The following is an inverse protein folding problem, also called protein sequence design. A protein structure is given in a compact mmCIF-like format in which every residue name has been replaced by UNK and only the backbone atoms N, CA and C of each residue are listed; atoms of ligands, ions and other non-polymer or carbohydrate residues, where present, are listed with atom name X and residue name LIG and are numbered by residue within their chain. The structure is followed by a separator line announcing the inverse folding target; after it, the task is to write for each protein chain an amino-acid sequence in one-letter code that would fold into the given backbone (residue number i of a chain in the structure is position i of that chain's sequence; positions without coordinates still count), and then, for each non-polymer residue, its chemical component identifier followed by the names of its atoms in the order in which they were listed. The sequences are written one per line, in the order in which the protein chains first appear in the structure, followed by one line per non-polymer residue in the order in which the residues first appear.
data_IF_514990314442
#
_entry.id   IF_514990314442
#
_cell.length_a   1.000
_cell.length_b   1.000
_cell.length_c   1.000
_cell.angle_alpha   90.00
_cell.angle_beta   90.00
_cell.angle_gamma   90.00
#
_symmetry.space_group_name_H-M   'P 1'
#
loop_
_entity.id
_entity.type
_entity.pdbx_description
1 polymer ?
#
# COMPACT_ATOMS: atom_id res chain seq x y z
N UNK A 1 -10.18 -17.17 3.96
CA UNK A 1 -9.95 -16.06 3.04
C UNK A 1 -8.58 -15.22 3.08
N UNK A 2 -7.82 -15.65 2.24
CA UNK A 2 -6.68 -14.49 2.79
C UNK A 2 -6.68 -12.72 2.32
N UNK A 3 -6.11 -12.30 2.66
CA UNK A 3 -5.98 -10.45 2.65
C UNK A 3 -5.04 -10.39 1.34
N UNK A 4 -5.21 -9.74 0.34
CA UNK A 4 -4.39 -8.94 -0.74
C UNK A 4 -3.83 -8.00 0.19
N UNK A 5 -2.19 -8.06 0.18
CA UNK A 5 -1.12 -6.85 0.90
C UNK A 5 -0.66 -6.59 -0.73
N UNK A 6 -0.66 -5.25 -1.07
CA UNK A 6 0.00 -4.77 -1.93
C UNK A 6 1.26 -3.43 -1.23
N UNK A 7 2.42 -3.60 -1.46
CA UNK A 7 3.60 -3.23 -0.79
C UNK A 7 3.88 -2.15 -1.81
N UNK A 8 4.00 -1.09 -1.81
CA UNK A 8 4.61 0.25 -2.78
C UNK A 8 6.24 0.69 -1.97
N UNK A 9 7.24 0.04 -3.20
CA UNK A 9 8.42 1.38 -2.95
C UNK A 9 8.57 1.99 -3.40
N UNK A 10 9.24 3.38 -2.93
CA UNK A 10 10.07 4.08 -4.11
C UNK A 10 10.77 3.34 -4.80
N UNK A 11 11.49 3.89 -6.17
CA UNK A 11 12.22 3.21 -6.46
C UNK A 11 12.79 3.03 -8.03
N UNK A 12 13.25 3.85 -9.06
CA UNK A 12 12.98 3.67 -10.58
C UNK A 12 14.35 2.67 -11.23
N UNK A 13 14.94 2.03 -9.92
CA UNK A 13 15.47 0.45 -10.93
C UNK A 13 15.96 -0.58 -9.65
N UNK A 14 14.59 -1.70 -9.14
CA UNK A 14 15.45 -2.43 -8.64
C UNK A 14 14.49 -3.72 -9.29
N UNK A 15 15.65 -3.97 -10.52
CA UNK A 15 15.41 -6.28 -10.90
C UNK A 15 15.53 -6.88 -10.04
N UNK A 16 14.90 -7.53 -9.74
CA UNK A 16 14.75 -8.74 -9.36
C UNK A 16 13.94 -8.47 -7.88
N UNK A 17 12.88 -8.34 -7.44
CA UNK A 17 12.12 -8.20 -6.17
C UNK A 17 10.54 -9.03 -6.29
N UNK A 18 10.49 -9.94 -7.31
CA UNK A 18 9.67 -11.50 -7.31
C UNK A 18 10.12 -12.22 -6.57
N UNK A 19 10.09 -12.18 -5.44
CA UNK A 19 10.20 -12.91 -4.25
C UNK A 19 8.95 -14.04 -4.11
N UNK A 20 8.58 -15.16 -4.62
CA UNK A 20 7.73 -16.15 -4.75
C UNK A 20 6.36 -15.61 -3.49
N UNK A 21 6.06 -14.79 -4.41
CA UNK A 21 4.21 -14.28 -3.25
C UNK A 21 4.08 -15.27 -2.55
N UNK A 22 4.50 -15.75 -1.35
CA UNK A 22 2.95 -15.95 -0.58
C UNK A 22 1.77 -15.75 -1.29
N UNK A 23 0.83 -16.33 -2.06
CA UNK A 23 0.17 -15.97 -3.60
C UNK A 23 -0.89 -14.16 -2.91
N UNK A 24 -0.93 -13.99 -1.75
CA UNK A 24 -1.48 -12.60 -1.41
C UNK A 24 -0.93 -11.43 -1.55
N UNK A 25 0.90 -11.76 -1.11
CA UNK A 25 1.35 -10.56 -1.00
C UNK A 25 2.09 -10.15 -2.34
N UNK A 26 1.90 -8.91 -3.22
CA UNK A 26 2.00 -8.13 -4.65
C UNK A 26 3.11 -7.18 -3.89
N UNK A 27 4.34 -7.01 -4.73
CA UNK A 27 5.29 -5.82 -3.90
C UNK A 27 5.21 -5.49 -5.48
N UNK A 28 5.35 -3.99 -5.50
CA UNK A 28 5.72 -2.82 -6.78
C UNK A 28 6.57 -1.60 -6.08
N UNK A 29 7.22 -1.02 -7.54
CA UNK A 29 8.12 -0.03 -7.21
C UNK A 29 7.58 0.91 -8.04
N UNK A 30 7.24 2.72 -7.39
CA UNK A 30 7.27 3.44 -8.03
C UNK A 30 8.09 3.99 -9.46
N UNK A 31 7.46 4.00 -10.61
CA UNK A 31 8.08 4.42 -11.98
C UNK A 31 9.00 5.73 -11.36
N UNK A 32 9.74 5.65 -12.29
CA UNK A 32 10.71 7.23 -12.30
C UNK A 32 9.82 8.70 -12.36
N UNK A 33 10.24 9.33 -11.66
CA UNK A 33 9.73 10.96 -10.92
C UNK A 33 8.56 10.37 -10.24
N UNK A 34 8.27 9.60 -10.06
CA UNK A 34 6.98 9.49 -9.20
C UNK A 34 7.14 8.52 -7.65
N UNK A 35 6.53 9.25 -6.86
CA UNK A 35 6.24 8.60 -5.36
C UNK A 35 5.69 7.54 -5.05
N UNK A 36 5.99 6.58 -4.02
CA UNK A 36 5.55 5.30 -3.80
C UNK A 36 3.68 5.82 -2.94
N UNK A 37 3.91 7.51 -2.81
CA UNK A 37 2.67 7.96 -2.70
C UNK A 37 1.96 8.16 -3.27
N UNK A 38 2.47 8.68 -4.78
CA UNK A 38 1.57 9.27 -5.79
C UNK A 38 0.85 7.63 -6.15
N UNK A 39 1.33 6.21 -6.32
CA UNK A 39 1.42 5.11 -6.58
C UNK A 39 0.06 4.55 -5.89
N UNK A 40 0.42 4.96 -4.73
CA UNK A 40 -0.56 4.37 -3.58
C UNK A 40 -1.90 5.10 -3.36
N UNK A 41 -1.99 6.07 -3.80
CA UNK A 41 -3.32 7.20 -4.18
C UNK A 41 -3.77 6.71 -5.47
N UNK A 42 -3.15 6.17 -6.72
CA UNK A 42 -3.55 5.89 -7.49
C UNK A 42 -4.43 4.69 -7.31
N UNK A 43 -3.91 3.45 -7.16
CA UNK A 43 -4.12 1.87 -6.69
C UNK A 43 -5.10 2.09 -5.70
N UNK A 44 -5.37 2.71 -4.75
CA UNK A 44 -6.74 3.39 -3.74
C UNK A 44 -7.73 3.76 -4.51
N UNK A 45 -7.72 4.78 -5.66
CA UNK A 45 -8.50 5.24 -6.20
C UNK A 45 -8.88 4.37 -7.12
N UNK A 46 -8.46 3.44 -7.89
CA UNK A 46 -8.71 2.57 -8.76
C UNK A 46 -9.78 1.28 -7.93
N UNK A 47 -9.68 1.28 -6.71
CA UNK A 47 -10.26 -0.21 -6.48
C UNK A 47 -11.80 0.00 -5.75
N UNK A 48 -12.31 -1.13 -6.19
CA UNK A 48 -13.92 -0.80 -5.73
C UNK A 48 -14.60 -0.84 -5.06
N UNK A 49 -15.13 0.29 -4.81
CA UNK A 49 -15.89 1.46 -3.70
C UNK A 49 -16.01 0.45 -2.97
N UNK A 50 -17.03 -0.82 -3.13
CA UNK A 50 -17.34 -1.68 -2.23
C UNK A 50 -16.47 -3.39 -1.62
N UNK A 51 -15.01 -2.69 -2.22
CA UNK A 51 -14.06 -3.58 -1.33
C UNK A 51 -13.42 -2.61 -0.49
N UNK A 52 -13.55 -3.00 0.93
CA UNK A 52 -12.59 -2.42 2.68
C UNK A 52 -11.34 -2.15 1.46
N UNK A 53 -10.91 -1.08 1.70
CA UNK A 53 -9.34 -0.87 1.54
C UNK A 53 -8.90 -0.43 3.25
N UNK A 54 -7.74 -0.64 4.06
CA UNK A 54 -6.61 -0.27 4.77
C UNK A 54 -5.55 -0.35 4.07
N UNK A 55 -5.29 1.30 4.02
CA UNK A 55 -4.16 2.04 4.05
C UNK A 55 -2.97 2.05 5.37
N UNK A 56 -1.71 1.43 5.36
CA UNK A 56 -1.14 1.74 6.63
C UNK A 56 -0.14 2.57 5.80
N UNK A 57 0.27 3.98 7.15
CA UNK A 57 1.14 4.62 6.98
C UNK A 57 1.20 5.57 8.05
N UNK A 58 2.50 6.33 8.26
CA UNK A 58 2.35 7.69 8.83
C UNK A 58 2.38 9.30 8.67
N UNK A 59 2.16 8.81 7.08
CA UNK A 59 2.39 10.24 6.39
C UNK A 59 1.07 10.95 6.56
N UNK A 60 0.88 12.15 7.13
CA UNK A 60 -0.19 12.57 7.22
C UNK A 60 -0.86 13.35 5.89
N UNK A 61 -0.24 14.04 4.91
CA UNK A 61 -0.79 14.38 3.43
C UNK A 61 -1.69 13.04 2.90
N UNK A 62 -0.72 11.42 3.01
CA UNK A 62 -1.16 10.42 2.36
C UNK A 62 -2.68 10.03 3.07
N UNK A 63 -2.47 10.19 4.29
CA UNK A 63 -3.94 10.46 5.77
C UNK A 63 -5.06 10.68 5.05
N UNK A 64 -4.54 11.78 4.72
CA UNK A 64 -5.50 13.29 4.55
C UNK A 64 -6.41 12.59 2.88
N UNK A 65 -5.41 12.31 1.64
CA UNK A 65 -6.06 11.90 0.58
C UNK A 65 -6.41 10.70 0.76
N UNK A 66 -6.29 9.43 1.14
CA UNK A 66 -6.73 8.08 0.80
C UNK A 66 -8.40 8.16 2.27
N UNK A 67 -8.02 9.26 2.80
CA UNK A 67 -9.24 9.05 3.79
C UNK A 67 -10.41 9.51 3.10
N UNK A 68 -10.36 10.47 2.29
CA UNK A 68 -10.97 11.35 1.08
C UNK A 68 -11.49 10.14 -0.14
N UNK A 69 -10.62 9.42 -0.31
CA UNK A 69 -11.27 8.17 -1.28
C UNK A 69 -11.67 7.45 -0.52
N UNK A 70 -12.24 6.84 0.60
CA UNK A 70 -12.90 6.24 1.37
C UNK A 70 -12.19 4.33 1.87
N UNK A 71 -10.55 5.18 2.17
CA UNK A 71 -9.76 3.95 2.17
C UNK A 71 -10.20 4.54 4.34
N UNK A 72 -9.52 3.19 4.96
CA UNK A 72 -9.67 2.89 6.43
C UNK A 72 -8.24 3.32 6.53
N UNK A 73 -7.37 4.00 7.41
CA UNK A 73 -6.01 4.18 7.61
C UNK A 73 -5.64 3.18 9.00
N UNK A 74 -4.37 2.39 8.84
CA UNK A 74 -3.80 2.12 10.77
C UNK A 74 -2.11 3.00 9.95
N UNK A 75 -1.78 3.00 11.74
CA UNK A 75 -0.44 3.66 11.63
C UNK A 75 0.39 2.50 11.63
N UNK A 76 1.89 2.40 10.55
CA UNK A 76 2.62 1.44 10.71
C UNK A 76 2.88 0.79 11.98
N UNK A 77 2.93 1.64 13.30
CA UNK A 77 3.23 0.90 14.48
C UNK A 77 2.14 0.22 15.08
N UNK A 78 1.32 0.57 14.82
CA UNK A 78 -0.45 -0.28 14.63
C UNK A 78 -0.43 -1.67 14.27
N UNK A 79 -0.24 -2.00 12.89
CA UNK A 79 0.03 -2.86 12.19
C UNK A 79 1.13 -3.68 12.58
N UNK A 80 2.40 -2.89 13.10
CA UNK A 80 3.39 -3.79 12.96
C UNK A 80 3.41 -3.83 14.43
N UNK A 81 2.82 -4.09 15.63
CA UNK A 81 2.09 -4.48 16.92
C UNK A 81 1.28 -5.59 16.74
N UNK A 82 0.54 -6.05 15.13
CA UNK A 82 -0.35 -6.95 15.10
C UNK A 82 0.12 -8.24 14.40
N UNK A 83 1.39 -7.48 13.09
CA UNK A 83 1.86 -8.25 11.99
C UNK A 83 2.99 -9.10 12.78
N UNK A 84 3.33 -8.74 13.89
CA UNK A 84 4.44 -9.61 14.76
C UNK A 84 3.95 -10.73 15.49
N UNK A 85 2.87 -10.97 15.38
CA UNK A 85 2.36 -12.15 15.90
C UNK A 85 1.86 -13.61 14.79
#
# INVERSE_FOLDING_TARGET
WGTMVHIVFDGSSVVGAHTRSRLLVRVSFSPEGVTADDVLRAEVASVDPTRPVVVVTNDQAVVIDVKAAGANVVSSDAFLAVARR
#
